data_IF_010895008981
#
_entry.id   IF_010895008981
#
_cell.length_a   1.000
_cell.length_b   1.000
_cell.length_c   1.000
_cell.angle_alpha   90.00
_cell.angle_beta   90.00
_cell.angle_gamma   90.00
#
_symmetry.space_group_name_H-M   'P 1'
#
loop_
_entity.id
_entity.type
_entity.pdbx_description
1 polymer ?
#
# COMPACT_ATOMS: atom_id res chain seq x y z
N UNK A 1 -1.42 37.11 12.07
CA UNK A 1 -1.39 37.32 10.43
C UNK A 1 -0.80 36.12 10.33
N UNK A 2 -1.55 35.32 9.12
CA UNK A 2 -0.33 34.33 8.61
C UNK A 2 0.58 34.19 7.64
N UNK A 3 1.85 34.10 8.01
CA UNK A 3 2.98 34.32 6.59
C UNK A 3 2.62 34.06 5.65
N UNK A 4 2.95 34.81 4.04
CA UNK A 4 2.72 33.97 3.15
C UNK A 4 3.54 32.74 2.90
N UNK A 5 4.88 32.73 3.45
CA UNK A 5 5.82 31.64 3.40
C UNK A 5 4.95 30.40 4.12
N UNK A 6 4.60 30.32 5.23
CA UNK A 6 3.40 29.34 5.94
C UNK A 6 2.28 28.90 4.89
N UNK A 7 1.39 29.90 4.33
CA UNK A 7 0.51 29.32 3.22
C UNK A 7 1.27 28.66 2.30
N UNK A 8 2.04 28.68 1.70
CA UNK A 8 3.10 27.79 0.50
C UNK A 8 3.27 26.82 1.24
N UNK A 9 3.71 26.75 2.62
CA UNK A 9 4.58 25.26 3.20
C UNK A 9 3.11 24.15 3.47
N UNK A 10 1.93 25.01 3.52
CA UNK A 10 0.56 24.05 3.48
C UNK A 10 0.02 23.83 2.29
N UNK A 11 0.15 24.74 1.05
CA UNK A 11 -0.49 24.01 -0.25
C UNK A 11 0.76 23.55 -0.21
N UNK A 12 2.03 23.43 -0.46
CA UNK A 12 2.91 22.34 -1.19
C UNK A 12 3.58 21.10 -0.98
N UNK A 13 3.27 20.91 0.37
CA UNK A 13 3.72 20.05 1.09
C UNK A 13 2.66 19.42 1.98
N UNK A 14 1.73 20.13 3.00
CA UNK A 14 0.92 19.70 4.07
C UNK A 14 -0.40 18.89 3.18
N UNK A 15 -0.54 19.81 2.19
CA UNK A 15 -1.98 19.15 1.50
C UNK A 15 -1.51 17.70 0.72
N UNK A 16 -0.49 17.86 0.17
CA UNK A 16 -0.17 16.81 -0.59
C UNK A 16 0.18 15.35 0.14
N UNK A 17 0.86 15.71 1.00
CA UNK A 17 0.81 14.85 2.01
C UNK A 17 -0.32 14.13 2.94
N UNK A 18 -1.37 14.88 2.97
CA UNK A 18 -2.31 14.74 3.77
C UNK A 18 -3.10 13.86 2.30
N UNK A 19 -3.22 14.34 1.26
CA UNK A 19 -3.98 13.81 0.38
C UNK A 19 -3.17 11.93 0.01
N UNK A 20 -1.99 12.01 0.26
CA UNK A 20 -1.43 11.07 0.10
C UNK A 20 -1.55 9.62 0.96
N UNK A 21 -1.42 9.99 2.25
CA UNK A 21 -1.85 9.53 3.52
C UNK A 21 -3.56 9.16 3.56
N UNK A 22 -4.42 9.51 3.24
CA UNK A 22 -5.84 9.34 3.34
C UNK A 22 -5.75 8.19 1.86
N UNK A 23 -5.31 8.35 0.85
CA UNK A 23 -5.63 7.22 -0.52
C UNK A 23 -5.67 6.03 0.28
N UNK A 24 -4.96 5.48 1.29
CA UNK A 24 -4.98 3.94 1.51
C UNK A 24 -6.38 3.88 2.41
N UNK A 25 -6.88 4.65 3.33
CA UNK A 25 -8.07 4.43 3.75
C UNK A 25 -9.42 4.09 3.32
N UNK A 26 -9.15 5.29 2.18
CA UNK A 26 -10.09 5.46 0.68
C UNK A 26 -9.99 4.70 0.11
N UNK A 27 -8.71 3.72 -0.24
CA UNK A 27 -8.74 2.64 -1.63
C UNK A 27 -9.50 1.31 -0.71
N UNK A 28 -9.50 1.48 0.74
CA UNK A 28 -10.09 0.20 1.60
C UNK A 28 -11.98 0.38 1.48
N UNK A 29 -12.01 1.56 2.03
CA UNK A 29 -13.10 2.12 2.06
C UNK A 29 -13.92 1.25 0.52
N UNK A 30 -13.46 1.65 -0.48
CA UNK A 30 -14.55 1.80 -1.81
C UNK A 30 -13.83 -0.02 -2.01
N UNK A 31 -12.88 -1.00 -2.30
CA UNK A 31 -12.75 -2.12 -1.80
C UNK A 31 -14.29 -2.78 -0.81
N UNK A 32 -13.89 -2.66 0.10
CA UNK A 32 -15.17 -3.24 1.24
C UNK A 32 -16.61 -2.66 0.77
N UNK A 33 -17.16 -1.69 0.38
CA UNK A 33 -18.11 -0.96 0.42
C UNK A 33 -18.72 -1.23 -1.07
N UNK A 34 -18.16 -1.19 -2.34
CA UNK A 34 -18.48 -1.27 -3.88
C UNK A 34 -18.48 -2.72 -4.08
N UNK A 35 -17.64 -3.38 -3.62
CA UNK A 35 -16.86 -4.42 -4.76
C UNK A 35 -17.96 -5.54 -4.02
N UNK A 36 -18.63 -6.48 -4.59
CA UNK A 36 -19.83 -7.07 -4.11
C UNK A 36 -18.83 -8.48 -4.48
N UNK A 37 -18.08 -9.14 -3.87
CA UNK A 37 -17.59 -10.21 -3.68
C UNK A 37 -17.84 -11.19 -2.10
N UNK A 38 -17.17 -12.19 -2.36
CA UNK A 38 -16.80 -12.34 -1.06
C UNK A 38 -15.56 -11.80 0.03
N UNK A 39 -16.01 -11.87 0.97
CA UNK A 39 -14.97 -11.47 2.44
C UNK A 39 -13.54 -11.39 1.95
N UNK A 40 -13.27 -12.94 2.09
CA UNK A 40 -11.83 -13.14 1.76
C UNK A 40 -11.28 -12.70 0.63
N UNK A 41 -12.16 -12.34 -0.84
CA UNK A 41 -11.29 -12.06 -1.37
C UNK A 41 -11.32 -10.56 -1.88
N UNK A 42 -12.41 -9.50 -1.38
CA UNK A 42 -12.13 -8.11 -0.66
C UNK A 42 -10.58 -8.08 0.49
N UNK A 43 -10.72 -8.44 1.41
CA UNK A 43 -9.14 -8.71 2.03
C UNK A 43 -7.82 -9.24 1.27
N UNK A 44 -7.67 -10.15 0.34
CA UNK A 44 -7.09 -10.19 -0.54
C UNK A 44 -6.64 -8.69 -1.20
N UNK A 45 -7.79 -8.24 -2.10
CA UNK A 45 -7.63 -6.80 -2.63
C UNK A 45 -6.67 -5.68 -1.95
N UNK A 46 -7.45 -5.79 -0.29
CA UNK A 46 -7.25 -4.66 0.44
C UNK A 46 -5.43 -5.23 0.97
N UNK A 47 -5.05 -6.28 0.75
CA UNK A 47 -3.31 -6.78 1.69
C UNK A 47 -2.68 -6.57 -0.11
N UNK A 48 -3.04 -6.38 -1.65
CA UNK A 48 -2.42 -6.39 -2.35
C UNK A 48 -2.25 -4.79 -2.56
N UNK A 49 -3.40 -3.84 -2.42
CA UNK A 49 -3.17 -2.81 -2.09
C UNK A 49 -2.60 -1.58 -0.70
N UNK A 50 -2.03 -2.63 -0.17
CA UNK A 50 -1.39 -2.09 0.81
C UNK A 50 0.01 -2.75 0.73
N UNK A 51 0.05 -3.66 -0.22
CA UNK A 51 1.57 -4.15 -0.68
C UNK A 51 2.13 -3.03 -1.71
N UNK A 52 1.54 -2.51 -2.48
CA UNK A 52 1.43 -1.33 -3.73
C UNK A 52 2.20 -0.03 -2.73
N UNK A 53 1.18 0.32 -1.90
CA UNK A 53 1.25 1.45 -1.12
C UNK A 53 2.49 1.42 -0.35
N UNK A 54 2.78 0.23 0.63
CA UNK A 54 4.05 0.13 0.85
C UNK A 54 5.25 0.63 0.68
N UNK A 55 4.78 0.13 -0.80
CA UNK A 55 6.08 -0.18 -1.57
C UNK A 55 6.85 1.50 -2.45
N UNK A 56 5.38 2.10 -2.52
CA UNK A 56 5.97 3.45 -2.91
C UNK A 56 5.71 4.69 -2.07
N UNK A 57 5.28 4.58 -0.85
CA UNK A 57 5.11 5.69 0.02
C UNK A 57 6.37 6.65 0.30
N UNK A 58 6.81 5.80 1.07
CA UNK A 58 8.92 6.84 0.66
C UNK A 58 9.33 7.75 -0.30
N UNK A 59 8.97 6.91 -1.67
CA UNK A 59 9.38 7.21 -2.70
C UNK A 59 8.77 8.69 -3.40
N UNK A 60 7.47 8.49 -2.87
CA UNK A 60 6.14 9.75 -3.27
C UNK A 60 6.30 10.96 -1.98
N UNK A 61 6.71 10.47 -0.38
CA UNK A 61 7.07 11.27 0.05
C UNK A 61 8.19 12.09 0.22
N UNK A 62 9.53 11.03 0.08
CA UNK A 62 10.48 12.15 -0.75
C UNK A 62 10.80 12.75 -1.61
N UNK A 63 9.79 12.88 -2.58
CA UNK A 63 9.38 13.68 -4.26
C UNK A 63 8.84 14.60 -3.07
N UNK A 64 7.83 14.49 -2.79
CA UNK A 64 6.90 15.72 -1.88
C UNK A 64 7.57 16.64 -1.07
N UNK A 65 8.20 15.91 -0.33
CA UNK A 65 8.69 16.46 1.21
C UNK A 65 9.99 17.18 0.64
N UNK A 66 11.00 16.55 0.46
CA UNK A 66 12.57 17.01 0.35
C UNK A 66 12.37 17.34 -1.16
N UNK A 67 11.44 17.09 -2.17
CA UNK A 67 11.85 17.81 -3.67
C UNK A 67 12.75 16.74 -4.30
N UNK A 68 13.16 15.69 -4.02
CA UNK A 68 13.97 14.74 -5.02
C UNK A 68 13.24 14.13 -5.90
N UNK A 69 13.61 14.15 -7.00
CA UNK A 69 13.35 13.42 -8.11
C UNK A 69 13.01 11.61 -7.84
N UNK A 70 11.39 11.33 -8.16
CA UNK A 70 11.44 9.89 -7.87
C UNK A 70 12.05 9.06 -7.86
N UNK A 71 12.64 8.47 -7.01
CA UNK A 71 13.02 7.37 -7.34
C UNK A 71 12.92 6.07 -5.83
N UNK A 72 12.82 4.60 -6.64
CA UNK A 72 12.87 3.87 -5.90
C UNK A 72 14.11 3.85 -4.42
N UNK A 73 13.31 3.02 -2.97
CA UNK A 73 14.67 2.74 -2.52
C UNK A 73 15.55 1.48 -2.54
N UNK A 74 17.07 1.96 -2.65
CA UNK A 74 17.48 0.84 -2.69
C UNK A 74 17.33 -0.36 -1.97
N UNK A 75 17.66 -1.76 -2.29
CA UNK A 75 17.31 -2.69 -1.86
C UNK A 75 18.95 -3.53 -2.49
N UNK A 76 18.89 -4.01 -0.84
CA UNK A 76 20.55 -5.15 -1.34
C UNK A 76 20.65 -6.41 0.37
N UNK A 77 19.79 -7.12 -0.50
CA UNK A 77 19.43 -8.40 0.81
C UNK A 77 20.72 -8.90 1.62
N UNK A 78 22.29 -9.04 1.20
CA UNK A 78 23.01 -9.24 1.95
C UNK A 78 23.54 -8.15 2.98
N UNK A 79 23.45 -6.73 2.50
CA UNK A 79 23.72 -5.59 3.70
C UNK A 79 22.30 -4.97 4.46
N UNK A 80 22.93 -5.37 5.19
CA UNK A 80 21.47 -5.06 6.59
C UNK A 80 22.05 -3.64 7.18
N UNK A 81 22.71 -2.77 7.32
CA UNK A 81 22.93 -1.49 7.35
C UNK A 81 23.08 -0.13 6.67
N UNK A 82 22.94 0.71 7.15
CA UNK A 82 23.04 2.24 6.74
C UNK A 82 21.65 2.38 5.54
N UNK A 83 21.87 2.84 4.29
CA UNK A 83 21.01 3.35 3.20
C UNK A 83 20.26 2.09 2.74
N UNK A 84 20.63 1.05 3.06
CA UNK A 84 19.67 -0.41 2.37
C UNK A 84 18.29 -0.87 3.44
N UNK A 85 18.43 -0.55 4.82
CA UNK A 85 17.83 -1.06 5.57
C UNK A 85 16.46 -1.15 5.26
N UNK A 86 16.06 0.13 4.80
CA UNK A 86 14.43 0.65 4.59
C UNK A 86 14.20 0.09 3.14
N UNK A 87 14.52 -0.10 2.51
CA UNK A 87 14.00 -0.47 1.49
C UNK A 87 14.03 -2.04 1.24
N UNK A 88 15.10 -2.59 2.21
CA UNK A 88 15.10 -4.04 2.34
C UNK A 88 13.77 -4.62 3.32
N UNK A 89 13.59 -3.34 4.53
CA UNK A 89 12.39 -4.15 5.21
C UNK A 89 10.94 -3.53 3.91
N UNK A 90 11.02 -2.93 3.31
CA UNK A 90 9.52 -2.71 2.81
C UNK A 90 9.68 -3.36 1.73
N UNK A 91 10.77 -4.05 1.22
CA UNK A 91 10.84 -5.19 0.42
C UNK A 91 10.14 -5.99 0.45
N UNK A 92 10.46 -6.87 1.64
CA UNK A 92 10.30 -8.27 2.47
C UNK A 92 8.77 -7.66 2.47
N UNK A 93 8.43 -6.83 3.83
CA UNK A 93 6.39 -6.23 3.86
C UNK A 93 5.78 -6.23 2.58
N UNK A 94 6.03 -6.06 1.90
CA UNK A 94 5.82 -5.94 0.54
C UNK A 94 5.17 -7.29 -0.35
N UNK A 95 6.48 -7.91 -0.33
CA UNK A 95 6.86 -9.54 -0.98
C UNK A 95 5.20 -10.27 0.46
N UNK A 96 5.63 -10.14 1.21
CA UNK A 96 4.43 -10.89 2.48
C UNK A 96 3.13 -10.80 2.43
N UNK A 97 3.06 -9.24 2.26
CA UNK A 97 1.69 -8.82 1.97
C UNK A 97 0.99 -9.27 0.62
N UNK A 98 1.80 -9.43 -0.78
CA UNK A 98 1.70 -10.36 -1.58
C UNK A 98 1.48 -11.44 -1.90
N UNK A 99 2.37 -12.20 -0.83
CA UNK A 99 1.88 -14.03 -0.57
C UNK A 99 0.32 -14.03 0.18
N UNK A 100 0.48 -13.35 0.88
CA UNK A 100 -1.12 -13.68 1.77
C UNK A 100 -2.07 -12.52 0.77
N UNK A 101 -1.98 -11.63 -0.03
CA UNK A 101 -3.56 -11.52 -0.89
C UNK A 101 -3.43 -12.77 -1.80
N UNK A 102 -2.62 -13.54 -2.26
CA UNK A 102 -2.59 -14.86 -2.79
C UNK A 102 -2.90 -16.24 -2.39
N UNK A 103 -2.73 -16.00 -0.85
CA UNK A 103 -3.43 -17.39 -0.24
C UNK A 103 -4.66 -17.05 0.50
N UNK A 104 -5.35 -15.79 0.16
CA UNK A 104 -6.81 -15.66 0.50
C UNK A 104 -7.34 -15.60 -0.50
N UNK A 105 -6.65 -15.62 -1.94
CA UNK A 105 -7.75 -15.55 -3.15
C UNK A 105 -7.37 -16.94 -3.18
N UNK A 106 -6.86 -18.05 -3.38
CA UNK A 106 -6.90 -19.47 -3.43
C UNK A 106 -7.18 -20.11 -2.48
N UNK A 107 -7.66 -19.29 -1.49
CA UNK A 107 -8.54 -20.10 -0.43
C UNK A 107 -10.10 -19.96 -0.56
N UNK A 108 -10.44 -18.29 -0.79
CA UNK A 108 -11.83 -18.34 -1.62
C UNK A 108 -12.22 -19.13 -2.73
N UNK A 109 -11.44 -19.39 -3.67
CA UNK A 109 -11.46 -20.25 -4.52
C UNK A 109 -11.98 -21.68 -3.71
N UNK A 110 -11.04 -22.26 -3.39
CA UNK A 110 -10.75 -23.53 -2.93
C UNK A 110 -12.55 -23.62 -2.45
N UNK A 111 -12.74 -22.73 -1.55
CA UNK A 111 -13.90 -22.50 -0.73
C UNK A 111 -15.18 -22.92 -1.53
N UNK A 112 -15.26 -21.65 -3.10
CA UNK A 112 -16.17 -21.81 -3.59
C UNK A 112 -16.45 -23.12 -4.47
N UNK A 113 -15.45 -23.65 -4.62
CA UNK A 113 -15.36 -24.88 -5.46
C UNK A 113 -16.16 -26.68 -4.40
N UNK A 114 -15.85 -26.15 -3.12
CA UNK A 114 -15.96 -27.09 -1.82
C UNK A 114 -17.85 -26.61 -1.64
N UNK A 115 -18.13 -25.76 -1.91
CA UNK A 115 -19.79 -25.38 -1.62
C UNK A 115 -20.59 -25.52 -2.87
N UNK A 116 -19.96 -25.51 -4.29
CA UNK A 116 -20.65 -26.58 -5.44
C UNK A 116 -20.57 -27.70 -5.16
N UNK A 117 -19.82 -28.35 -4.88
CA UNK A 117 -20.01 -30.06 -4.27
C UNK A 117 -20.86 -30.13 -3.47
N UNK A 118 -21.08 -29.57 -2.62
CA UNK A 118 -21.87 -29.86 -1.61
C UNK A 118 -23.41 -29.52 -1.90
N UNK A 119 -23.98 -28.90 -2.88
CA UNK A 119 -25.31 -28.41 -3.68
C UNK A 119 -25.78 -29.46 -4.62
N UNK A 120 -24.92 -29.92 -5.09
CA UNK A 120 -24.63 -31.17 -6.61
C UNK A 120 -25.30 -32.46 -5.36
#
# INVERSE_FOLDING_TARGET
MVSFTSLLFSFTVVCPVTLVALLLPWMFLVTIRYIKINALFRAAICFAISAVYIFLINSVLATIIVHKPFALQKYNFNVWTGKYVNGNIILITTMILLIMAVVLSIAEIALLIKRKEKEL
#
